data_IF_109677335740
#
_entry.id   IF_109677335740
#
_cell.length_a   1.000
_cell.length_b   1.000
_cell.length_c   1.000
_cell.angle_alpha   90.00
_cell.angle_beta   90.00
_cell.angle_gamma   90.00
#
_symmetry.space_group_name_H-M   'P 1'
#
loop_
_entity.id
_entity.type
_entity.pdbx_description
1 polymer ?
#
# COMPACT_ATOMS: atom_id res chain seq x y z
N UNK A 1 -0.35 12.01 -13.76
CA UNK A 1 0.80 12.13 -12.70
C UNK A 1 0.60 10.86 -11.46
N UNK A 2 1.37 10.19 -11.40
CA UNK A 2 1.05 9.03 -10.63
C UNK A 2 1.58 9.67 -9.31
N UNK A 3 0.58 9.10 -8.24
CA UNK A 3 1.07 9.35 -6.88
C UNK A 3 1.46 8.56 -6.39
N UNK A 4 2.71 8.45 -5.47
CA UNK A 4 3.54 7.61 -4.51
C UNK A 4 2.89 6.99 -3.51
N UNK A 5 2.27 6.05 -3.14
CA UNK A 5 1.54 6.36 -1.87
C UNK A 5 2.25 5.31 -0.59
N UNK A 6 2.80 5.80 0.26
CA UNK A 6 3.33 5.10 1.48
C UNK A 6 2.59 4.93 2.90
N UNK A 7 2.38 3.63 3.03
CA UNK A 7 1.42 3.48 4.37
C UNK A 7 2.37 3.00 5.80
N UNK A 8 2.32 3.21 6.73
CA UNK A 8 2.27 2.89 8.32
C UNK A 8 1.45 1.96 8.66
N UNK A 9 1.77 0.87 8.77
CA UNK A 9 1.08 -0.26 9.60
C UNK A 9 0.24 -0.88 8.12
N UNK A 10 0.39 -2.59 8.36
CA UNK A 10 -0.03 -3.54 7.51
C UNK A 10 -1.02 -4.45 7.72
N UNK A 11 -1.42 -4.23 9.11
CA UNK A 11 -2.54 -4.83 9.77
C UNK A 11 -4.17 -4.73 8.96
N UNK A 12 -4.99 -4.94 9.92
CA UNK A 12 -6.42 -4.52 9.12
C UNK A 12 -6.70 -3.16 8.80
N UNK A 13 -6.33 -1.99 9.02
CA UNK A 13 -6.38 -0.77 8.61
C UNK A 13 -5.28 -1.04 7.04
N UNK A 14 -4.05 -1.01 6.74
CA UNK A 14 -3.01 -1.47 6.05
C UNK A 14 -3.76 -1.72 4.76
N UNK A 15 -4.58 -2.88 5.27
CA UNK A 15 -4.96 -3.95 4.14
C UNK A 15 -6.38 -3.46 3.82
N UNK A 16 -7.16 -2.54 4.21
CA UNK A 16 -8.49 -1.77 3.75
C UNK A 16 -7.77 -0.29 3.18
N UNK A 17 -6.98 0.16 3.77
CA UNK A 17 -6.23 1.07 3.08
C UNK A 17 -5.75 0.56 1.53
N UNK A 18 -5.03 -0.91 1.36
CA UNK A 18 -3.73 -1.50 0.33
C UNK A 18 -5.47 -1.38 -0.76
N UNK A 19 -6.84 -2.26 -0.17
CA UNK A 19 -7.68 -2.23 -0.99
C UNK A 19 -8.85 -0.94 -1.39
N UNK A 20 -8.38 -0.15 -0.62
CA UNK A 20 -8.84 1.03 -1.01
C UNK A 20 -8.45 2.10 -2.12
N UNK A 21 -6.56 2.05 -2.64
CA UNK A 21 -6.05 2.23 -3.31
C UNK A 21 -6.30 1.66 -4.44
N UNK A 22 -6.35 -0.08 -4.37
CA UNK A 22 -6.70 -1.06 -5.76
C UNK A 22 -8.21 -0.57 -6.17
N UNK A 23 -8.75 -0.17 -5.75
CA UNK A 23 -10.17 -0.07 -6.41
C UNK A 23 -10.59 1.23 -6.58
N UNK A 24 -9.87 2.38 -6.23
CA UNK A 24 -9.44 4.00 -6.26
C UNK A 24 -10.69 4.38 -7.69
N UNK A 25 -9.90 3.55 -9.13
CA UNK A 25 -9.97 3.75 -10.55
C UNK A 25 -11.35 2.96 -10.91
N UNK A 26 -11.84 2.03 -9.85
CA UNK A 26 -13.38 1.18 -10.47
C UNK A 26 -14.66 2.42 -9.80
N UNK A 27 -13.90 3.74 -9.05
CA UNK A 27 -15.38 4.60 -8.41
C UNK A 27 -15.16 5.73 -8.91
N UNK A 28 -13.74 5.82 -9.28
CA UNK A 28 -13.41 7.76 -9.50
C UNK A 28 -12.30 7.64 -10.47
N UNK A 29 -13.30 7.56 -11.79
CA UNK A 29 -12.85 7.79 -13.27
C UNK A 29 -11.54 8.84 -13.38
N UNK A 30 -11.56 10.08 -12.69
CA UNK A 30 -11.12 11.46 -12.60
C UNK A 30 -10.30 11.05 -11.63
N UNK A 31 -9.82 9.96 -10.80
CA UNK A 31 -9.21 10.12 -9.38
C UNK A 31 -7.38 10.08 -10.41
N UNK A 32 -6.42 10.85 -9.29
CA UNK A 32 -5.48 10.33 -10.33
C UNK A 32 -4.50 8.73 -9.98
N UNK A 33 -3.96 8.22 -11.06
CA UNK A 33 -3.16 7.00 -10.70
C UNK A 33 -2.28 7.10 -9.25
N UNK A 34 -2.55 5.89 -8.83
CA UNK A 34 -1.60 5.70 -7.26
C UNK A 34 -0.61 4.44 -7.66
N UNK A 35 0.43 4.50 -7.17
CA UNK A 35 1.71 3.65 -6.71
C UNK A 35 1.54 3.20 -5.17
N UNK A 36 1.19 2.21 -4.94
CA UNK A 36 1.27 1.20 -3.26
C UNK A 36 3.00 1.31 -3.73
N UNK A 37 3.60 2.45 -3.25
CA UNK A 37 4.77 2.08 -3.21
C UNK A 37 5.76 2.14 -1.82
N UNK A 38 5.66 2.29 -0.84
CA UNK A 38 6.39 1.93 0.32
C UNK A 38 5.10 0.97 1.40
N UNK A 39 5.50 0.32 2.25
CA UNK A 39 4.85 -0.35 3.45
C UNK A 39 5.66 -0.33 4.29
N UNK A 40 5.27 0.45 5.42
CA UNK A 40 6.34 0.39 6.39
C UNK A 40 5.68 -0.75 7.91
N UNK A 41 6.68 -1.45 8.76
CA UNK A 41 6.35 -1.70 9.79
C UNK A 41 7.73 -2.40 10.35
N UNK A 42 7.40 -2.79 11.47
CA UNK A 42 8.49 -3.35 12.44
C UNK A 42 9.34 -4.57 12.65
N UNK A 43 8.09 -5.60 11.94
CA UNK A 43 8.67 -7.02 11.58
C UNK A 43 9.07 -7.18 9.84
N UNK A 44 10.22 -7.71 9.89
CA UNK A 44 11.00 -7.37 8.37
C UNK A 44 9.92 -8.53 7.63
N UNK A 45 10.11 -9.64 8.34
CA UNK A 45 9.50 -10.95 7.86
C UNK A 45 8.12 -10.57 7.51
N UNK A 46 7.67 -10.51 8.09
CA UNK A 46 5.90 -10.23 8.10
C UNK A 46 5.31 -8.99 6.94
N UNK A 47 6.58 -8.68 7.20
CA UNK A 47 6.35 -6.89 6.32
C UNK A 47 6.37 -7.02 5.14
N UNK A 48 7.84 -8.22 4.39
CA UNK A 48 7.84 -8.93 3.21
C UNK A 48 6.76 -9.24 2.76
N UNK A 49 6.46 -10.18 3.56
CA UNK A 49 5.05 -10.87 3.31
C UNK A 49 3.91 -10.27 2.72
N UNK A 50 3.31 -8.91 3.98
CA UNK A 50 2.78 -8.15 3.33
C UNK A 50 2.44 -7.61 2.40
N UNK A 51 4.13 -6.98 1.91
CA UNK A 51 4.24 -6.28 1.21
C UNK A 51 3.93 -6.35 -0.30
N UNK A 52 4.32 -8.02 -0.38
CA UNK A 52 3.69 -8.92 -1.84
C UNK A 52 2.14 -8.72 -1.83
N UNK A 53 1.68 -9.54 -0.71
CA UNK A 53 0.28 -9.58 -0.78
C UNK A 53 -0.70 -8.30 -0.76
N UNK A 54 -0.21 -6.96 -0.66
CA UNK A 54 -0.70 -6.04 -0.41
C UNK A 54 -0.77 -5.05 -1.95
N UNK A 55 0.56 -5.48 -2.68
CA UNK A 55 1.22 -5.12 -3.74
C UNK A 55 1.72 -3.58 -3.72
N UNK A 56 2.84 -3.95 -2.74
CA UNK A 56 3.47 -2.67 -2.30
C UNK A 56 5.32 -2.63 -2.66
N UNK A 57 5.69 -2.07 -3.58
CA UNK A 57 7.16 -2.23 -4.32
C UNK A 57 8.13 -2.29 -3.15
N UNK A 58 7.94 -1.48 -2.45
CA UNK A 58 9.26 -1.35 -1.43
C UNK A 58 8.86 -1.45 0.55
N UNK A 59 9.33 -1.64 0.81
CA UNK A 59 9.55 -2.21 2.36
C UNK A 59 10.20 -1.16 2.98
N UNK A 60 10.02 -0.69 4.46
CA UNK A 60 10.94 -0.03 5.18
C UNK A 60 10.19 -0.27 6.72
N UNK A 61 11.44 0.13 7.08
CA UNK A 61 11.44 -1.00 8.96
C UNK A 61 12.03 0.88 9.45
N UNK A 62 11.75 1.14 10.94
CA UNK A 62 12.21 1.80 12.02
C UNK A 62 13.09 0.91 12.55
#
# INVERSE_FOLDING_TARGET
>A
MTLDIGVLGYRFMGEAHANALARLPMFFPDAPDVNRHTLVGRDEESLAAAADRLGFEHTATD
#
